data_IF_979031931853
#
_entry.id   IF_979031931853
#
_cell.length_a   1.000
_cell.length_b   1.000
_cell.length_c   1.000
_cell.angle_alpha   90.00
_cell.angle_beta   90.00
_cell.angle_gamma   90.00
#
_symmetry.space_group_name_H-M   'P 1'
#
loop_
_entity.id
_entity.type
_entity.pdbx_description
1 polymer ?
#
# COMPACT_ATOMS: atom_id res chain seq x y z
N UNK A 1 7.07 -4.08 10.43
CA UNK A 1 8.39 -4.39 10.57
C UNK A 1 8.46 -5.49 11.28
N UNK A 2 7.90 -6.03 12.07
CA UNK A 2 7.92 -7.40 13.48
C UNK A 2 7.37 -8.47 12.58
N UNK A 3 6.56 -8.09 11.68
CA UNK A 3 6.35 -9.58 10.81
C UNK A 3 7.71 -9.79 9.55
N UNK A 4 8.15 -8.42 8.96
CA UNK A 4 9.18 -8.91 7.97
C UNK A 4 10.08 -9.63 8.68
N UNK A 5 10.97 -8.90 9.67
CA UNK A 5 11.69 -9.69 10.77
C UNK A 5 11.52 -11.32 10.99
N UNK A 6 10.58 -11.60 11.47
CA UNK A 6 9.92 -12.71 11.84
C UNK A 6 9.79 -13.76 10.52
N UNK A 7 9.82 -13.17 9.93
CA UNK A 7 9.82 -13.91 8.06
C UNK A 7 11.37 -14.28 7.81
N UNK A 8 12.22 -13.46 7.98
CA UNK A 8 13.44 -13.39 7.20
C UNK A 8 13.43 -13.04 5.90
N UNK A 9 12.14 -12.34 5.52
CA UNK A 9 11.82 -11.66 3.85
C UNK A 9 12.22 -10.31 3.77
N UNK A 10 12.82 -9.39 2.89
CA UNK A 10 12.48 -8.25 2.94
C UNK A 10 11.08 -8.10 1.95
N UNK A 11 10.76 -6.50 2.24
CA UNK A 11 9.67 -6.41 1.27
C UNK A 11 10.22 -5.39 0.45
N UNK A 12 9.37 -5.35 -0.94
CA UNK A 12 9.52 -4.41 -2.43
C UNK A 12 9.49 -2.86 -1.83
N UNK A 13 10.45 -2.07 -1.48
CA UNK A 13 9.58 -0.45 -1.68
C UNK A 13 10.64 0.19 -2.68
N UNK A 14 9.48 0.96 -2.68
CA UNK A 14 10.29 2.53 -2.96
C UNK A 14 11.40 3.08 -2.77
N UNK A 15 11.86 4.10 -3.00
CA UNK A 15 12.78 4.62 -3.18
C UNK A 15 12.92 5.69 -1.51
N UNK A 16 12.03 6.11 -1.40
CA UNK A 16 11.32 6.71 0.13
C UNK A 16 11.93 5.66 1.20
N UNK A 17 11.93 4.44 1.35
CA UNK A 17 12.38 3.55 1.95
C UNK A 17 13.49 2.93 2.23
N UNK A 18 14.65 3.37 1.84
CA UNK A 18 16.04 3.14 1.61
C UNK A 18 16.77 3.36 3.05
N UNK A 19 16.35 3.86 4.11
CA UNK A 19 16.46 4.19 5.17
C UNK A 19 16.04 2.91 6.38
N UNK A 20 15.25 1.72 5.95
CA UNK A 20 14.95 0.51 5.78
C UNK A 20 15.98 -0.88 5.65
N UNK A 21 17.54 -0.83 5.60
CA UNK A 21 17.57 -1.70 4.44
C UNK A 21 17.52 -2.95 5.01
N UNK A 22 17.41 -2.85 5.98
CA UNK A 22 17.24 -4.51 6.75
C UNK A 22 15.76 -5.62 6.52
N UNK A 23 14.85 -4.51 6.51
CA UNK A 23 13.45 -4.66 6.14
C UNK A 23 13.00 -4.66 4.60
N UNK A 24 13.61 -3.96 4.19
CA UNK A 24 12.88 -3.10 2.55
C UNK A 24 14.26 -3.39 1.78
N UNK A 25 14.04 -4.23 0.20
CA UNK A 25 14.56 -4.17 -0.78
C UNK A 25 14.29 -2.79 -1.47
N UNK A 26 14.96 -2.24 -1.67
CA UNK A 26 14.28 -0.89 -3.11
C UNK A 26 15.27 -1.32 -4.40
N UNK A 27 15.20 -0.07 -5.24
CA UNK A 27 15.85 -0.45 -6.24
C UNK A 27 17.49 0.48 -6.50
N UNK A 28 18.27 -1.02 -6.72
CA UNK A 28 19.56 -0.60 -6.19
C UNK A 28 20.77 -1.03 -8.00
N UNK A 29 21.73 0.11 -7.79
CA UNK A 29 22.63 0.00 -8.94
C UNK A 29 22.99 -1.64 -9.50
N UNK A 30 23.59 -2.23 -8.41
CA UNK A 30 24.21 -3.88 -8.16
C UNK A 30 23.08 -4.51 -8.92
N UNK A 31 22.00 -4.55 -8.62
CA UNK A 31 20.92 -5.95 -8.97
C UNK A 31 21.12 -6.05 -10.49
N UNK A 32 21.33 -7.01 -10.68
CA UNK A 32 21.17 -8.03 -12.01
C UNK A 32 20.12 -7.83 -12.91
N UNK A 33 20.28 -7.57 -13.75
CA UNK A 33 18.86 -6.92 -15.15
C UNK A 33 17.94 -7.49 -14.94
N UNK A 34 17.80 -8.82 -14.65
CA UNK A 34 16.64 -10.04 -13.95
C UNK A 34 15.79 -9.19 -12.60
N UNK A 35 16.33 -9.32 -11.67
CA UNK A 35 16.07 -8.46 -10.37
C UNK A 35 15.62 -7.16 -10.81
N UNK A 36 16.28 -6.30 -11.53
CA UNK A 36 15.50 -4.78 -11.85
C UNK A 36 14.44 -4.71 -12.09
N UNK A 37 14.11 -5.53 -13.32
CA UNK A 37 13.01 -5.88 -14.39
C UNK A 37 11.74 -6.58 -13.51
N UNK A 38 12.21 -7.52 -12.24
CA UNK A 38 11.49 -7.83 -11.57
C UNK A 38 10.81 -6.99 -10.40
N UNK A 39 11.52 -5.63 -9.91
CA UNK A 39 11.50 -4.77 -9.28
C UNK A 39 10.86 -3.66 -9.80
N UNK A 40 10.97 -3.29 -10.58
CA UNK A 40 10.11 -2.81 -11.83
C UNK A 40 8.87 -2.72 -11.97
N UNK A 41 8.27 -4.44 -11.96
CA UNK A 41 7.34 -4.34 -12.27
C UNK A 41 6.40 -4.51 -10.99
N UNK A 42 7.00 -5.43 -10.21
CA UNK A 42 6.72 -4.98 -8.93
C UNK A 42 5.96 -3.30 -7.67
N UNK A 43 6.91 -2.51 -8.79
CA UNK A 43 6.35 -1.09 -7.91
C UNK A 43 5.56 -0.44 -9.01
N UNK A 44 5.47 -0.88 -10.64
CA UNK A 44 4.44 -0.16 -11.03
C UNK A 44 2.95 -1.33 -10.71
N UNK A 45 3.09 -2.42 -10.49
CA UNK A 45 1.61 -2.89 -10.16
C UNK A 45 1.61 -2.19 -8.94
N UNK A 46 2.41 -2.31 -7.81
CA UNK A 46 2.15 -1.24 -6.48
C UNK A 46 1.53 0.41 -7.00
N UNK A 47 2.11 1.39 -7.61
CA UNK A 47 1.35 2.13 -7.90
C UNK A 47 -0.21 2.29 -9.18
N UNK A 48 -0.15 1.37 -9.75
CA UNK A 48 -2.02 1.20 -10.15
C UNK A 48 -2.47 1.23 -9.21
N UNK A 49 -1.92 -0.54 -8.22
CA UNK A 49 -3.10 -0.10 -6.99
C UNK A 49 -2.97 1.30 -6.21
N UNK A 50 -2.67 2.05 -5.50
CA UNK A 50 -2.51 3.30 -4.98
C UNK A 50 -3.70 3.99 -5.95
N UNK A 51 -3.44 3.87 -7.04
CA UNK A 51 -3.94 4.58 -8.13
C UNK A 51 -5.47 4.77 -7.74
N UNK A 52 -5.98 3.10 -7.94
CA UNK A 52 -7.07 2.21 -7.65
C UNK A 52 -7.61 3.11 -6.07
N UNK A 53 -7.02 2.53 -5.18
CA UNK A 53 -7.02 2.91 -3.67
C UNK A 53 -7.59 4.88 -3.30
N UNK A 54 -6.52 5.36 -4.59
CA UNK A 54 -6.51 7.21 -4.41
C UNK A 54 -8.17 7.68 -5.22
N UNK A 55 -8.77 6.93 -5.80
CA UNK A 55 -10.18 7.03 -6.04
C UNK A 55 -11.60 6.79 -4.80
N UNK A 56 -10.86 6.79 -3.86
CA UNK A 56 -12.27 6.61 -2.60
C UNK A 56 -11.55 7.82 -2.31
N UNK A 57 -12.29 9.19 -2.01
CA UNK A 57 -12.38 9.97 -1.38
C UNK A 57 -12.73 9.71 0.28
N UNK A 58 -13.07 8.77 0.54
CA UNK A 58 -12.52 8.49 2.04
C UNK A 58 -11.52 8.63 3.15
N UNK A 59 -10.72 8.06 1.85
CA UNK A 59 -9.37 8.20 2.09
C UNK A 59 -8.44 9.44 1.89
N UNK A 60 -8.98 10.27 1.29
CA UNK A 60 -8.21 11.70 1.18
C UNK A 60 -9.11 12.72 2.04
N UNK A 61 -9.53 12.24 2.52
CA UNK A 61 -10.81 13.52 3.08
C UNK A 61 -10.61 13.46 5.00
N UNK A 62 -10.47 14.47 5.54
CA UNK A 62 -10.19 14.84 6.51
C UNK A 62 -11.67 14.88 7.22
N UNK A 63 -11.72 13.84 8.27
CA UNK A 63 -12.86 13.59 9.09
C UNK A 63 -13.10 14.77 10.03
N UNK A 64 -14.12 15.18 10.27
CA UNK A 64 -14.27 16.56 10.58
C UNK A 64 -15.18 16.25 11.67
N UNK A 65 -14.95 14.88 12.20
CA UNK A 65 -16.20 14.62 14.16
C UNK A 65 -15.27 14.90 14.94
N UNK A 66 -14.51 15.89 15.01
CA UNK A 66 -13.78 16.59 16.38
C UNK A 66 -15.01 16.78 17.34
N UNK A 67 -15.16 16.24 18.39
CA UNK A 67 -15.74 16.40 19.22
C UNK A 67 -17.72 16.23 19.46
N UNK A 68 -18.05 15.29 18.46
CA UNK A 68 -19.14 14.63 18.50
C UNK A 68 -19.59 13.81 19.56
N UNK A 69 -20.38 14.01 20.94
CA UNK A 69 -20.03 13.26 21.96
C UNK A 69 -20.72 11.26 21.56
N UNK A 70 -21.24 11.46 20.88
CA UNK A 70 -22.01 10.12 20.36
C UNK A 70 -20.55 9.35 19.70
N UNK A 71 -19.73 9.89 19.13
CA UNK A 71 -18.75 9.42 18.49
C UNK A 71 -17.33 8.43 19.26
N UNK A 72 -17.31 7.30 19.55
CA UNK A 72 -16.77 6.82 20.01
C UNK A 72 -15.19 6.45 19.68
N UNK A 73 -15.16 6.38 18.21
CA UNK A 73 -13.92 6.59 17.45
C UNK A 73 -13.20 7.52 17.16
N UNK A 74 -11.57 7.33 17.32
CA UNK A 74 -11.17 8.49 16.71
C UNK A 74 -10.82 8.61 15.52
N UNK A 75 -10.18 9.89 15.02
CA UNK A 75 -9.93 9.62 13.22
C UNK A 75 -9.20 8.58 12.72
N UNK A 76 -7.86 8.40 13.26
CA UNK A 76 -7.24 7.33 12.89
C UNK A 76 -7.95 6.17 12.91
N UNK A 77 -8.48 5.57 13.92
CA UNK A 77 -9.25 4.40 14.09
C UNK A 77 -10.84 4.41 12.82
N UNK A 78 -11.30 5.56 12.26
CA UNK A 78 -11.99 5.72 11.04
C UNK A 78 -11.30 5.58 10.00
N UNK A 79 -10.26 6.36 10.04
CA UNK A 79 -9.22 6.10 8.70
C UNK A 79 -8.93 4.87 8.51
N UNK A 80 -8.62 4.01 9.45
CA UNK A 80 -8.13 1.98 9.60
C UNK A 80 -9.18 1.78 8.80
N UNK A 81 -10.34 1.68 9.67
CA UNK A 81 -11.57 1.24 8.86
C UNK A 81 -11.64 1.30 7.39
N UNK A 82 -12.25 2.56 7.25
CA UNK A 82 -12.34 3.03 6.06
C UNK A 82 -11.33 2.19 4.93
N UNK A 83 -9.87 2.22 5.71
CA UNK A 83 -8.33 1.96 4.87
C UNK A 83 -8.68 0.36 4.34
N UNK A 84 -9.09 -0.30 5.52
CA UNK A 84 -9.33 -1.82 5.25
C UNK A 84 -10.47 -1.92 4.65
N UNK A 85 -11.79 -1.34 4.50
CA UNK A 85 -12.62 -1.54 3.66
C UNK A 85 -12.78 -1.07 2.24
N UNK A 86 -11.49 -0.21 1.60
CA UNK A 86 -11.38 0.11 0.32
C UNK A 86 -10.54 -0.98 0.13
N UNK A 87 -9.70 -1.60 0.67
CA UNK A 87 -8.54 -2.38 0.55
C UNK A 87 -9.78 -3.75 -0.09
N UNK A 88 -10.58 -4.37 0.76
CA UNK A 88 -11.43 -5.62 0.29
C UNK A 88 -12.52 -4.92 -1.13
N UNK A 89 -12.82 -3.74 -1.33
CA UNK A 89 -13.14 -2.97 -2.17
C UNK A 89 -12.40 -3.13 -3.49
N UNK A 90 -11.25 -2.72 -3.66
CA UNK A 90 -10.53 -2.92 -4.97
C UNK A 90 -10.19 -4.48 -5.02
N UNK A 91 -9.68 -5.07 -3.94
CA UNK A 91 -9.72 -6.70 -4.47
C UNK A 91 -10.53 -6.77 -5.26
N UNK A 92 -11.56 -6.83 -4.22
CA UNK A 92 -13.10 -7.35 -5.40
C UNK A 92 -13.26 -6.60 -6.73
N UNK A 93 -13.04 -5.79 -7.09
CA UNK A 93 -13.20 -4.81 -8.33
C UNK A 93 -11.93 -5.49 -9.27
N UNK A 94 -10.34 -5.89 -8.42
CA UNK A 94 -9.75 -6.20 -9.59
C UNK A 94 -10.47 -7.82 -9.76
N UNK A 95 -10.60 -8.38 -9.21
CA UNK A 95 -11.28 -10.13 -9.04
C UNK A 95 -12.32 -10.12 -10.04
N UNK A 96 -13.02 -8.77 -10.41
CA UNK A 96 -14.39 -8.81 -11.06
C UNK A 96 -14.53 -8.01 -12.53
N UNK A 97 -13.70 -7.58 -12.96
CA UNK A 97 -13.05 -7.07 -14.24
C UNK A 97 -12.16 -6.00 -14.30
N UNK A 98 -11.50 -5.44 -13.37
CA UNK A 98 -10.53 -4.31 -13.13
C UNK A 98 -9.05 -5.12 -12.93
N UNK A 99 -8.57 -6.06 -13.34
CA UNK A 99 -7.28 -6.58 -13.05
C UNK A 99 -5.96 -5.67 -12.79
N UNK A 100 -4.66 -6.07 -11.94
CA UNK A 100 -3.49 -4.98 -12.58
C UNK A 100 -3.38 -5.40 -14.04
N UNK A 101 -2.46 -4.55 -14.72
CA UNK A 101 -2.29 -5.08 -15.98
C UNK A 101 -0.91 -5.62 -15.86
N UNK A 102 -0.75 -6.48 -16.79
CA UNK A 102 0.36 -7.36 -16.69
C UNK A 102 1.06 -6.40 -17.53
N UNK A 103 2.06 -6.44 -16.62
CA UNK A 103 3.82 -5.40 -16.44
C UNK A 103 4.56 -6.76 -16.27
#
# INVERSE_FOLDING_TARGET
>A
MQKLHSSGKKAIGDEGYRGFPNEMSTQNTLDPEEVKEFKTRARQRHEIYNGKLKKFEVLSERFRCKNNPNDSYTVAEKLQMCFEAVNVLVQYKMEKGEPLFDI
#
